data_IF_678520717194
#
_entry.id   IF_678520717194
#
_cell.length_a   1.000
_cell.length_b   1.000
_cell.length_c   1.000
_cell.angle_alpha   90.00
_cell.angle_beta   90.00
_cell.angle_gamma   90.00
#
_symmetry.space_group_name_H-M   'P 1'
#
loop_
_entity.id
_entity.type
_entity.pdbx_description
1 polymer ?
#
# COMPACT_ATOMS: atom_id res chain seq x y z
N UNK A 1 17.89 -12.62 -0.34
CA UNK A 1 18.03 -11.19 -0.90
C UNK A 1 17.89 -10.16 0.27
N UNK A 2 16.72 -9.85 -0.07
CA UNK A 2 15.72 -9.00 0.94
C UNK A 2 16.05 -8.77 2.58
N UNK A 3 16.03 -9.66 3.13
CA UNK A 3 16.60 -10.36 4.31
C UNK A 3 18.11 -10.11 4.65
N UNK A 4 19.10 -10.81 3.34
CA UNK A 4 20.28 -10.97 3.29
C UNK A 4 20.80 -9.65 3.21
N UNK A 5 20.29 -8.74 2.72
CA UNK A 5 21.46 -7.47 2.25
C UNK A 5 19.97 -6.25 3.03
N UNK A 6 19.43 -6.36 3.69
CA UNK A 6 19.13 -5.52 4.56
C UNK A 6 17.77 -4.73 3.80
N UNK A 7 17.57 -5.50 3.04
CA UNK A 7 16.36 -4.07 1.94
C UNK A 7 15.08 -4.03 2.14
N UNK A 8 14.65 -2.98 2.07
CA UNK A 8 13.19 -2.51 2.29
C UNK A 8 12.54 -2.42 0.63
N UNK A 9 11.36 -3.36 1.01
CA UNK A 9 10.56 -3.72 -0.18
C UNK A 9 9.57 -2.85 -0.50
N UNK A 10 8.96 -2.35 -1.37
CA UNK A 10 7.83 -1.21 -1.91
C UNK A 10 7.16 -2.11 -2.37
N UNK A 11 5.72 -3.17 -1.95
CA UNK A 11 5.12 -4.28 -2.41
C UNK A 11 3.81 -3.19 -3.59
N UNK A 12 3.84 -2.86 -4.43
CA UNK A 12 2.63 -2.29 -5.43
C UNK A 12 1.34 -3.50 -5.94
N UNK A 13 0.62 -3.61 -5.19
CA UNK A 13 -0.28 -4.70 -4.87
C UNK A 13 -1.84 -4.12 -5.04
N UNK A 14 -1.91 -2.97 -5.98
CA UNK A 14 -3.53 -2.41 -6.62
C UNK A 14 -4.28 -3.23 -6.93
N UNK A 15 -3.92 -4.42 -7.20
CA UNK A 15 -4.68 -5.75 -8.34
C UNK A 15 -4.63 -6.59 -7.24
N UNK A 16 -4.69 -6.90 -5.89
CA UNK A 16 -4.72 -8.00 -5.12
C UNK A 16 -5.87 -8.66 -5.19
N UNK A 17 -7.01 -8.24 -5.29
CA UNK A 17 -8.52 -8.59 -5.64
C UNK A 17 -8.14 -9.09 -7.09
N UNK A 18 -7.98 -9.13 -8.14
CA UNK A 18 -8.07 -8.96 -9.49
C UNK A 18 -7.34 -9.81 -10.00
N UNK A 19 -7.11 -11.10 -8.94
CA UNK A 19 -6.97 -12.68 -9.64
C UNK A 19 -7.91 -13.73 -10.16
N UNK A 20 -7.49 -14.51 -10.57
CA UNK A 20 -8.36 -15.43 -11.51
C UNK A 20 -8.02 -17.10 -11.48
N UNK A 21 -9.16 -17.64 -11.37
CA UNK A 21 -8.60 -18.98 -11.98
C UNK A 21 -8.21 -19.83 -10.29
N UNK A 22 -7.63 -20.76 -10.50
CA UNK A 22 -6.21 -21.38 -9.29
C UNK A 22 -5.66 -20.05 -8.18
N UNK A 23 -5.24 -19.38 -9.17
CA UNK A 23 -4.41 -18.61 -7.98
C UNK A 23 -4.84 -17.74 -6.75
N UNK A 24 -4.08 -17.53 -6.14
CA UNK A 24 -4.48 -16.95 -4.76
C UNK A 24 -3.14 -15.70 -4.62
N UNK A 25 -3.86 -14.02 -4.43
CA UNK A 25 -2.86 -13.16 -4.09
C UNK A 25 -2.23 -13.73 -2.93
N UNK A 26 -1.41 -13.75 -2.47
CA UNK A 26 -0.35 -13.12 -1.42
C UNK A 26 0.59 -11.74 -0.90
N UNK A 27 0.11 -11.25 0.01
CA UNK A 27 0.77 -10.10 0.21
C UNK A 27 2.35 -10.39 0.58
N UNK A 28 3.32 -9.79 0.03
CA UNK A 28 4.64 -9.83 0.42
C UNK A 28 5.09 -9.30 1.73
N UNK A 29 3.97 -8.42 2.23
CA UNK A 29 4.10 -8.62 3.69
C UNK A 29 3.78 -9.61 4.68
N UNK A 30 3.07 -10.87 4.45
CA UNK A 30 2.83 -11.66 5.03
C UNK A 30 3.72 -13.11 4.65
N UNK A 31 4.59 -12.75 4.15
CA UNK A 31 5.90 -13.62 4.12
C UNK A 31 6.53 -13.54 5.69
N UNK A 32 7.42 -14.81 6.06
CA UNK A 32 8.03 -14.51 7.16
C UNK A 32 8.90 -13.96 7.09
N UNK A 33 9.00 -12.68 8.07
CA UNK A 33 10.25 -11.70 8.38
C UNK A 33 9.97 -10.30 7.51
N UNK A 34 8.68 -10.62 6.62
CA UNK A 34 8.58 -9.17 5.42
C UNK A 34 8.49 -8.01 5.97
N UNK A 35 7.34 -8.43 7.15
CA UNK A 35 6.24 -7.36 7.83
C UNK A 35 6.83 -6.18 8.38
N UNK A 36 8.35 -6.53 8.91
CA UNK A 36 9.26 -5.03 9.38
C UNK A 36 9.66 -3.95 8.23
N UNK A 37 9.92 -4.59 6.73
CA UNK A 37 10.54 -4.69 5.79
C UNK A 37 9.92 -4.03 4.62
N UNK A 38 8.39 -4.14 4.60
CA UNK A 38 7.68 -4.12 3.70
C UNK A 38 6.59 -2.77 3.58
N UNK A 39 6.95 -1.64 2.59
CA UNK A 39 5.93 -0.95 2.26
C UNK A 39 4.75 -1.06 1.55
N UNK A 40 3.62 -2.05 1.72
CA UNK A 40 2.17 -2.41 0.95
C UNK A 40 1.94 -0.74 0.38
N UNK A 41 1.35 -1.37 -0.58
CA UNK A 41 0.86 0.34 -1.50
C UNK A 41 -0.74 0.12 -1.92
N UNK A 42 -1.74 0.48 -1.65
CA UNK A 42 -3.06 -0.57 -1.54
C UNK A 42 -3.88 0.83 -2.52
N UNK A 43 -5.20 0.52 -2.87
CA UNK A 43 -6.48 1.49 -2.96
C UNK A 43 -7.43 1.17 -3.84
N UNK A 44 -8.32 1.84 -4.23
CA UNK A 44 -9.67 1.96 -4.32
C UNK A 44 -9.26 2.02 -6.38
N UNK A 45 -8.37 2.31 -6.98
CA UNK A 45 -8.77 2.59 -7.96
C UNK A 45 -8.93 1.08 -8.93
N UNK A 46 -8.44 0.36 -8.58
CA UNK A 46 -8.89 -1.10 -9.42
C UNK A 46 -9.69 -1.95 -8.76
N UNK A 47 -9.87 -2.43 -7.69
CA UNK A 47 -10.75 -2.74 -7.16
C UNK A 47 -12.49 -2.67 -7.16
N UNK A 48 -12.50 -1.54 -7.24
CA UNK A 48 -13.84 -0.82 -6.68
C UNK A 48 -14.21 0.03 -7.92
N UNK A 49 -13.26 0.24 -9.08
CA UNK A 49 -13.51 0.90 -10.60
C UNK A 49 -13.42 2.45 -9.94
N UNK A 50 -12.61 2.79 -8.94
CA UNK A 50 -12.57 3.92 -8.28
C UNK A 50 -11.59 5.25 -9.21
N UNK A 51 -11.25 4.31 -9.90
CA UNK A 51 -9.56 5.59 -10.82
C UNK A 51 -10.16 6.43 -11.01
N UNK A 52 -10.99 7.52 -10.72
CA UNK A 52 -10.70 9.33 -11.35
C UNK A 52 -11.03 9.38 -9.62
N UNK A 53 -11.30 8.96 -8.63
CA UNK A 53 -11.38 9.39 -6.79
C UNK A 53 -10.25 9.87 -6.85
N UNK A 54 -9.07 9.01 -6.89
CA UNK A 54 -7.64 9.55 -6.48
C UNK A 54 -7.45 9.10 -5.09
N UNK A 55 -7.95 8.14 -4.42
CA UNK A 55 -7.71 7.50 -3.40
C UNK A 55 -6.90 5.92 -3.19
N UNK A 56 -5.85 6.15 -2.25
CA UNK A 56 -4.98 4.99 -1.78
C UNK A 56 -4.17 5.30 -0.70
N UNK A 57 -3.71 3.86 -0.16
CA UNK A 57 -3.09 3.64 1.22
C UNK A 57 -1.91 3.65 0.89
N UNK A 58 -1.01 3.60 1.96
CA UNK A 58 0.00 2.30 2.67
C UNK A 58 -0.10 2.35 3.92
N UNK A 59 1.17 0.92 4.13
CA UNK A 59 0.85 0.37 5.16
C UNK A 59 2.51 -0.19 5.11
N UNK A 60 3.01 0.02 6.44
CA UNK A 60 4.29 -0.80 6.50
C UNK A 60 5.15 -0.24 8.20
N UNK A 61 5.96 -0.17 8.45
CA UNK A 61 6.58 0.11 9.44
C UNK A 61 6.63 1.29 9.77
N UNK A 62 6.30 1.47 11.39
CA UNK A 62 5.65 2.36 11.71
C UNK A 62 6.48 3.66 11.53
N UNK A 63 7.80 3.41 11.96
CA UNK A 63 8.72 5.02 11.45
C UNK A 63 8.99 5.47 10.40
N UNK A 64 8.44 4.66 9.26
CA UNK A 64 8.76 4.90 7.71
C UNK A 64 7.43 5.73 7.46
N UNK A 65 6.38 4.96 7.84
CA UNK A 65 4.85 5.37 7.79
C UNK A 65 4.48 7.21 8.57
N UNK A 66 5.18 6.71 8.98
CA UNK A 66 5.40 8.50 10.12
C UNK A 66 6.38 9.28 9.06
N UNK A 67 7.33 8.97 9.10
CA UNK A 67 8.03 9.83 7.85
C UNK A 67 7.31 9.96 6.39
N UNK A 68 6.60 9.21 5.87
CA UNK A 68 6.07 9.36 4.91
C UNK A 68 4.38 10.16 5.11
N UNK A 69 3.95 10.12 6.44
CA UNK A 69 3.34 11.07 6.82
C UNK A 69 3.60 12.72 6.97
N UNK A 70 4.62 13.26 7.41
CA UNK A 70 5.26 13.79 7.95
C UNK A 70 5.38 14.78 6.11
N UNK A 71 6.20 13.90 5.31
CA UNK A 71 6.37 14.43 3.44
C UNK A 71 4.56 14.78 3.58
N UNK A 72 3.45 13.88 3.89
CA UNK A 72 2.29 14.33 2.72
C UNK A 72 1.84 15.34 3.74
N UNK A 73 1.64 15.80 5.38
CA UNK A 73 1.28 17.02 5.45
C UNK A 73 2.02 18.02 4.70
N UNK A 74 2.96 18.11 4.22
CA UNK A 74 3.50 19.12 3.65
C UNK A 74 3.79 19.34 2.34
N UNK A 75 3.15 18.49 1.99
CA UNK A 75 3.15 18.14 0.39
C UNK A 75 1.22 18.62 0.15
N UNK A 76 0.28 17.88 1.00
CA UNK A 76 -1.10 17.99 0.19
C UNK A 76 -2.38 17.88 1.73
N UNK A 77 -0.66 17.67 2.65
CA UNK A 77 -2.17 17.56 3.62
C UNK A 77 -3.34 16.29 4.05
N UNK A 78 -4.15 16.27 3.21
CA UNK A 78 -5.01 15.05 3.12
C UNK A 78 -5.34 15.08 1.84
N UNK A 79 -6.13 13.10 1.77
CA UNK A 79 -6.37 13.11 0.32
C UNK A 79 -7.98 13.74 0.41
N UNK A 80 -8.72 13.98 -0.53
CA UNK A 80 -10.21 14.32 -1.09
C UNK A 80 -11.23 13.99 -0.15
N UNK A 81 -11.88 14.49 0.70
CA UNK A 81 -12.69 13.95 1.85
C UNK A 81 -13.81 13.20 1.82
N UNK A 82 -14.29 13.55 -0.21
CA UNK A 82 -15.84 13.08 -0.67
C UNK A 82 -14.78 11.45 -0.34
N UNK A 83 -13.79 11.45 -1.44
CA UNK A 83 -13.18 9.88 -1.51
C UNK A 83 -12.64 9.11 -0.69
N UNK A 84 -12.27 9.82 0.52
CA UNK A 84 -12.06 9.17 1.97
C UNK A 84 -13.33 8.40 2.49
N UNK A 85 -14.65 9.13 1.95
CA UNK A 85 -15.95 8.64 2.67
C UNK A 85 -16.43 7.71 2.20
N UNK A 86 -15.93 7.76 0.70
CA UNK A 86 -16.79 6.80 -0.43
C UNK A 86 -15.96 5.20 0.39
N UNK A 87 -14.34 5.39 0.21
CA UNK A 87 -13.93 4.54 0.63
C UNK A 87 -13.86 3.51 1.54
#
# INVERSE_FOLDING_TARGET
IAEEHDLLVISDEIYDRLVYGSHHHIMFAALPGMAERTIHLGGMSKDYAMTGWRIGYTAGPADLIGAMRKIHQYLIMSAPTVGQEAA
#
